data_IF_050600265466
#
_entry.id   IF_050600265466
#
_cell.length_a   1.000
_cell.length_b   1.000
_cell.length_c   1.000
_cell.angle_alpha   90.00
_cell.angle_beta   90.00
_cell.angle_gamma   90.00
#
_symmetry.space_group_name_H-M   'P 1'
#
loop_
_entity.id
_entity.type
_entity.pdbx_description
1 polymer ?
#
# COMPACT_ATOMS: atom_id res chain seq x y z
N UNK A 1 -16.66 -31.36 39.88
CA UNK A 1 -15.36 -31.43 38.93
C UNK A 1 -15.79 -31.38 37.47
N UNK A 2 -16.09 -30.39 36.85
CA UNK A 2 -16.57 -30.52 35.97
C UNK A 2 -15.11 -30.57 34.76
N UNK A 3 -15.12 -31.79 33.59
CA UNK A 3 -14.26 -31.60 32.88
C UNK A 3 -14.64 -30.44 31.86
N UNK A 4 -13.45 -29.53 32.05
CA UNK A 4 -13.59 -28.20 31.21
C UNK A 4 -13.79 -28.51 29.81
N UNK A 5 -14.56 -28.43 28.86
CA UNK A 5 -14.69 -28.24 27.69
C UNK A 5 -13.64 -28.14 26.39
N UNK A 6 -13.04 -28.68 25.28
CA UNK A 6 -11.94 -28.64 24.92
C UNK A 6 -11.85 -26.94 24.67
N UNK A 7 -10.80 -26.44 24.91
CA UNK A 7 -10.17 -25.00 24.47
C UNK A 7 -10.42 -24.24 22.88
N UNK A 8 -11.42 -23.25 23.12
CA UNK A 8 -11.71 -22.84 21.75
C UNK A 8 -10.83 -22.07 21.00
N UNK A 9 -10.79 -22.13 19.53
CA UNK A 9 -9.41 -21.43 18.51
C UNK A 9 -9.14 -20.31 19.30
N UNK A 10 -9.86 -19.21 19.50
CA UNK A 10 -9.39 -18.12 19.76
C UNK A 10 -8.72 -18.53 21.58
N UNK A 11 -9.06 -18.68 22.23
CA UNK A 11 -8.35 -18.87 23.45
C UNK A 11 -7.03 -19.33 23.41
N UNK A 12 -6.68 -20.21 22.66
CA UNK A 12 -5.25 -20.94 21.90
C UNK A 12 -4.75 -20.09 21.55
N UNK A 13 -5.34 -19.03 20.43
CA UNK A 13 -4.49 -18.03 19.87
C UNK A 13 -4.13 -17.09 21.10
N UNK A 14 -4.98 -16.87 21.99
CA UNK A 14 -4.84 -15.37 22.67
C UNK A 14 -3.43 -15.92 23.61
N UNK A 15 -3.42 -17.29 24.36
CA UNK A 15 -2.18 -17.61 24.96
C UNK A 15 -1.31 -17.87 24.09
N UNK A 16 -1.24 -18.45 22.55
CA UNK A 16 -0.14 -18.27 21.78
C UNK A 16 0.97 -16.96 21.84
N UNK A 17 -0.30 -15.91 21.27
CA UNK A 17 -0.07 -14.32 21.38
C UNK A 17 1.18 -13.83 22.46
N UNK A 18 0.11 -14.14 24.26
CA UNK A 18 0.35 -13.65 24.79
C UNK A 18 2.41 -14.24 25.26
N UNK A 19 3.18 -14.99 24.66
CA UNK A 19 3.92 -15.97 24.56
C UNK A 19 5.12 -15.55 23.30
N UNK A 20 4.42 -15.82 22.50
CA UNK A 20 5.23 -15.99 20.79
C UNK A 20 4.70 -15.18 20.58
N UNK A 21 3.44 -14.11 20.38
CA UNK A 21 3.52 -12.90 19.39
C UNK A 21 4.39 -11.86 19.66
N UNK A 22 4.37 -10.77 18.73
CA UNK A 22 5.25 -9.86 18.32
C UNK A 22 4.52 -9.09 19.21
N UNK A 23 5.69 -8.16 20.21
CA UNK A 23 5.05 -7.05 21.08
C UNK A 23 6.05 -5.81 20.71
N UNK A 24 7.04 -5.69 20.27
CA UNK A 24 8.37 -4.98 19.42
C UNK A 24 7.76 -3.64 18.85
N UNK A 25 6.99 -4.23 17.94
CA UNK A 25 6.51 -3.04 16.86
C UNK A 25 6.24 -1.49 17.26
N UNK A 26 6.47 -0.81 16.56
CA UNK A 26 6.41 1.14 16.62
C UNK A 26 4.68 0.95 17.28
N UNK A 27 4.24 0.03 16.47
CA UNK A 27 2.49 0.49 16.44
C UNK A 27 1.62 -0.16 17.57
N UNK A 28 2.85 -0.84 17.94
CA UNK A 28 1.76 -1.78 19.39
C UNK A 28 2.25 -0.75 20.22
N UNK A 29 1.50 -1.66 21.54
CA UNK A 29 1.39 -0.70 22.82
C UNK A 29 0.93 0.65 22.91
N UNK A 30 0.01 1.28 21.53
CA UNK A 30 -0.40 1.87 21.48
C UNK A 30 -2.22 1.90 21.09
N UNK A 31 -2.84 2.58 21.98
CA UNK A 31 -4.39 2.89 21.68
C UNK A 31 -5.14 4.08 20.57
N UNK A 32 -3.80 5.17 20.23
CA UNK A 32 -3.68 6.06 19.94
C UNK A 32 -4.32 6.18 18.50
N UNK A 33 -5.42 6.57 17.56
CA UNK A 33 -6.25 5.88 16.43
C UNK A 33 -5.22 6.66 15.66
N UNK A 34 -5.15 7.35 15.37
CA UNK A 34 -4.44 8.23 14.14
C UNK A 34 -2.96 7.62 14.00
N UNK A 35 -2.19 6.40 14.90
CA UNK A 35 -0.68 5.65 15.00
C UNK A 35 -1.35 4.31 14.44
N UNK A 36 -2.63 4.04 15.17
CA UNK A 36 -3.31 2.39 14.72
C UNK A 36 -3.49 3.01 13.07
N UNK A 37 -4.58 3.66 12.76
CA UNK A 37 -4.57 3.82 11.32
C UNK A 37 -3.32 4.12 10.25
N UNK A 38 -2.34 5.01 11.30
CA UNK A 38 -0.95 4.91 9.79
C UNK A 38 -0.75 3.57 9.87
N UNK A 39 0.10 2.80 10.94
CA UNK A 39 0.60 1.87 10.47
C UNK A 39 -0.52 0.67 9.44
N UNK A 40 -2.16 0.70 10.07
CA UNK A 40 -2.79 -0.43 9.17
C UNK A 40 -3.08 0.21 7.87
N UNK A 41 -2.87 1.09 7.32
CA UNK A 41 -2.94 1.52 5.94
C UNK A 41 -1.03 1.87 5.55
N UNK A 42 -0.20 1.30 6.12
CA UNK A 42 1.30 1.70 5.66
C UNK A 42 1.43 -0.18 5.16
N UNK A 43 0.62 -1.06 6.59
CA UNK A 43 1.10 -1.96 6.04
C UNK A 43 -0.05 -2.80 4.55
N UNK A 44 -0.34 -2.74 4.56
CA UNK A 44 -1.25 -2.81 3.24
C UNK A 44 -0.85 -3.00 1.95
N UNK A 45 -0.28 -4.24 1.71
CA UNK A 45 0.70 -4.77 0.38
C UNK A 45 1.86 -4.64 0.74
N UNK A 46 2.17 -4.23 1.99
CA UNK A 46 3.36 -4.10 2.60
C UNK A 46 4.28 -4.64 3.66
N UNK A 47 5.83 -5.09 3.54
CA UNK A 47 6.48 -5.90 4.75
C UNK A 47 6.81 -5.18 5.87
N UNK A 48 6.75 -5.24 6.80
CA UNK A 48 6.39 -4.68 8.65
C UNK A 48 8.24 -4.22 8.58
N UNK A 49 9.18 -5.04 7.72
CA UNK A 49 10.59 -4.49 7.87
C UNK A 49 10.32 -3.33 7.13
N UNK A 50 10.04 -3.11 5.97
CA UNK A 50 9.88 -1.87 5.17
C UNK A 50 9.14 -0.02 5.64
N UNK A 51 7.47 -1.36 6.28
CA UNK A 51 7.16 0.23 6.70
C UNK A 51 7.72 0.84 8.21
N UNK A 52 8.43 -0.31 8.99
CA UNK A 52 8.90 0.31 10.22
C UNK A 52 9.87 1.94 10.06
N UNK A 53 10.77 1.93 8.82
CA UNK A 53 11.66 3.09 9.24
C UNK A 53 10.48 4.36 8.16
N UNK A 54 9.39 4.07 7.56
CA UNK A 54 8.70 4.76 6.74
C UNK A 54 7.70 5.56 8.16
N UNK A 55 7.23 4.58 8.75
CA UNK A 55 6.55 5.04 10.11
C UNK A 55 6.69 5.93 11.07
N UNK A 56 7.82 5.58 11.29
CA UNK A 56 9.11 6.19 11.97
C UNK A 56 9.09 7.65 11.87
N UNK A 57 9.52 7.63 10.85
CA UNK A 57 10.06 8.99 9.96
C UNK A 57 8.69 10.12 9.52
N UNK A 58 7.59 9.15 9.22
CA UNK A 58 6.11 9.64 8.92
C UNK A 58 5.32 10.50 10.49
N UNK A 59 5.36 9.96 11.24
CA UNK A 59 5.40 10.60 12.72
C UNK A 59 5.99 11.66 13.62
N UNK A 60 7.13 11.41 12.88
CA UNK A 60 8.27 12.02 12.89
C UNK A 60 8.29 14.08 12.32
N UNK A 61 7.39 13.61 11.25
CA UNK A 61 7.31 14.99 10.30
C UNK A 61 5.50 15.21 10.47
N UNK A 62 4.78 14.55 10.88
CA UNK A 62 3.06 14.71 11.01
C UNK A 62 2.37 13.93 12.27
N UNK A 63 3.11 14.31 13.69
CA UNK A 63 2.91 14.05 14.96
C UNK A 63 1.46 12.94 15.44
N UNK A 64 1.01 14.20 14.58
CA UNK A 64 -0.74 14.05 15.31
C UNK A 64 -1.71 14.09 13.82
N UNK A 65 -3.03 14.04 13.54
CA UNK A 65 -3.61 14.00 12.64
C UNK A 65 -4.32 15.42 11.77
N UNK A 66 -4.11 16.68 13.25
CA UNK A 66 -4.38 18.04 12.73
C UNK A 66 -2.81 18.12 11.89
N UNK A 67 -1.83 17.83 11.77
CA UNK A 67 -0.77 18.36 11.48
C UNK A 67 -0.86 17.52 10.24
N UNK A 68 -1.20 16.21 9.67
CA UNK A 68 -1.01 15.46 8.37
C UNK A 68 -2.13 16.03 7.73
N UNK A 69 -3.44 16.56 8.40
CA UNK A 69 -4.50 16.96 7.54
C UNK A 69 -4.24 18.52 6.73
N UNK A 70 -3.35 19.30 7.85
CA UNK A 70 -2.51 20.75 7.88
C UNK A 70 -1.43 20.73 6.31
N UNK A 71 -0.98 19.49 6.33
CA UNK A 71 -0.10 19.64 5.37
C UNK A 71 -0.25 19.64 4.00
N UNK A 72 0.33 20.19 3.64
CA UNK A 72 0.54 20.07 1.89
C UNK A 72 0.67 18.91 1.10
N UNK A 73 -0.41 18.51 0.23
CA UNK A 73 -0.83 16.99 -0.51
C UNK A 73 1.14 16.84 -0.90
N UNK A 74 1.58 17.49 -1.59
CA UNK A 74 2.93 17.18 -2.00
C UNK A 74 3.81 16.72 -1.43
N UNK A 75 3.72 17.13 0.03
CA UNK A 75 4.50 16.87 1.29
C UNK A 75 4.34 15.43 1.95
N UNK A 76 3.19 14.98 1.60
CA UNK A 76 2.56 14.13 2.48
C UNK A 76 3.15 13.04 1.27
N UNK A 77 2.69 13.34 -0.08
CA UNK A 77 3.07 12.34 -1.20
C UNK A 77 4.69 12.14 -1.04
N UNK A 78 5.96 12.99 -0.82
CA UNK A 78 7.09 13.02 -0.55
C UNK A 78 7.44 12.23 0.29
N UNK A 79 6.90 12.12 1.60
CA UNK A 79 7.35 10.85 3.08
C UNK A 79 6.84 9.92 2.61
N UNK A 80 5.97 9.83 1.91
CA UNK A 80 5.31 8.29 0.87
C UNK A 80 6.21 7.79 0.09
N UNK A 81 7.44 8.53 -0.45
CA UNK A 81 7.41 7.75 -2.11
C UNK A 81 8.52 6.79 -1.45
N UNK A 82 8.68 5.70 -2.13
CA UNK A 82 9.20 4.35 -2.05
C UNK A 82 8.22 3.23 -1.57
N UNK A 83 7.42 3.66 -0.99
CA UNK A 83 6.21 2.61 0.43
C UNK A 83 5.30 1.84 -0.96
N UNK A 84 5.17 2.86 -2.27
CA UNK A 84 4.33 2.14 -3.30
C UNK A 84 2.79 2.37 -2.99
N UNK A 85 2.10 1.75 -4.22
CA UNK A 85 0.62 2.14 -3.98
C UNK A 85 -0.40 3.99 -3.54
N UNK A 86 0.77 4.63 -4.06
CA UNK A 86 0.72 6.00 -3.82
C UNK A 86 -1.30 6.45 -3.75
N UNK A 87 -1.94 5.45 -3.87
CA UNK A 87 -3.73 6.10 -3.46
C UNK A 87 -3.90 6.30 -2.28
N UNK A 88 -3.12 5.15 -1.66
CA UNK A 88 -3.17 4.76 0.14
C UNK A 88 -2.41 6.38 0.87
N UNK A 89 -1.71 7.22 0.15
CA UNK A 89 -1.08 8.07 0.86
C UNK A 89 -2.38 9.39 0.26
N UNK A 90 -2.79 9.50 -0.46
CA UNK A 90 -3.64 10.45 -1.25
C UNK A 90 -5.00 10.00 -0.27
N UNK A 91 -5.23 8.82 -0.18
CA UNK A 91 -7.05 8.36 0.42
C UNK A 91 -6.56 8.72 1.59
N UNK A 92 -5.15 8.44 2.56
CA UNK A 92 -4.81 8.75 4.18
C UNK A 92 -4.89 9.97 4.13
N UNK A 93 -4.39 11.19 3.32
CA UNK A 93 -4.67 12.44 3.55
C UNK A 93 -5.86 13.39 3.61
N UNK A 94 -6.80 12.78 2.55
CA UNK A 94 -8.36 13.25 2.33
C UNK A 94 -8.91 12.31 3.66
N UNK A 95 -8.57 11.09 4.20
CA UNK A 95 -9.42 10.83 5.29
C UNK A 95 -8.82 11.63 6.46
N UNK A 96 -7.69 11.98 6.45
CA UNK A 96 -7.49 13.20 7.54
C UNK A 96 -7.81 14.48 7.41
N UNK A 97 -8.32 14.78 6.27
CA UNK A 97 -9.01 15.84 6.45
C UNK A 97 -10.98 16.06 6.81
N UNK A 98 -11.19 14.55 6.00
CA UNK A 98 -12.54 14.39 6.53
C UNK A 98 -12.82 14.03 8.27
N UNK A 99 -11.77 13.34 8.55
CA UNK A 99 -11.44 13.20 10.39
C UNK A 99 -12.06 14.81 10.99
N UNK A 100 -10.89 15.78 10.35
CA UNK A 100 -10.76 16.89 10.92
C UNK A 100 -11.89 17.71 10.45
N UNK A 101 -12.29 17.64 10.09
CA UNK A 101 -13.80 18.64 9.03
C UNK A 101 -15.01 18.30 9.86
N UNK A 102 -15.17 16.96 9.71
CA UNK A 102 -16.17 15.98 10.22
C UNK A 102 -16.50 15.67 11.45
N UNK A 103 -15.30 15.38 11.79
CA UNK A 103 -15.48 14.62 13.47
C UNK A 103 -14.69 14.99 14.29
N UNK A 104 -14.36 16.76 14.00
CA UNK A 104 -13.66 17.27 14.68
C UNK A 104 -12.12 17.65 15.38
N UNK A 105 -11.24 16.08 14.54
CA UNK A 105 -10.19 15.75 14.53
C UNK A 105 -10.06 14.06 15.57
N UNK A 106 -11.27 13.76 15.92
CA UNK A 106 -11.49 12.05 16.50
C UNK A 106 -12.20 11.27 15.49
N UNK A 107 -11.79 10.01 15.61
CA UNK A 107 -11.68 8.76 14.74
C UNK A 107 -13.39 8.66 15.10
N UNK A 108 -13.99 8.51 14.49
CA UNK A 108 -15.15 7.50 14.72
C UNK A 108 -15.18 6.25 15.33
N UNK A 109 -15.78 6.26 16.75
CA UNK A 109 -15.62 4.89 17.26
C UNK A 109 -16.31 3.74 17.30
N UNK A 110 -17.27 3.88 16.10
CA UNK A 110 -18.05 2.60 15.46
C UNK A 110 -17.65 2.36 13.89
N UNK A 111 -17.49 1.04 13.95
CA UNK A 111 -16.64 0.30 12.59
C UNK A 111 -18.05 0.53 11.54
N UNK A 112 -18.79 0.70 11.13
CA UNK A 112 -20.02 1.02 10.51
C UNK A 112 -19.31 2.44 9.78
N UNK A 113 -18.57 3.30 10.68
CA UNK A 113 -18.71 4.82 10.50
C UNK A 113 -17.44 4.57 10.04
N UNK A 114 -16.45 4.06 10.57
CA UNK A 114 -15.29 4.06 9.54
C UNK A 114 -15.08 3.82 8.96
N UNK A 115 -15.85 2.60 8.18
CA UNK A 115 -15.82 2.27 6.98
C UNK A 115 -16.16 3.48 6.20
N UNK A 116 -17.05 4.23 6.20
CA UNK A 116 -17.19 5.62 5.51
C UNK A 116 -16.19 6.20 4.96
N UNK A 117 -15.09 6.04 5.83
CA UNK A 117 -14.12 6.85 5.88
C UNK A 117 -13.00 6.81 4.76
N UNK A 118 -12.51 7.74 3.58
CA UNK A 118 -11.43 7.74 2.27
C UNK A 118 -10.62 6.34 2.34
N UNK A 119 -10.32 5.34 1.75
CA UNK A 119 -9.46 4.16 1.72
C UNK A 119 -9.40 3.26 3.09
N UNK A 120 -10.53 3.08 3.64
CA UNK A 120 -10.75 2.50 5.11
C UNK A 120 -11.78 1.33 4.59
N UNK A 121 -11.45 0.01 4.13
CA UNK A 121 -12.20 -0.92 3.94
C UNK A 121 -12.87 -1.33 5.33
N UNK A 122 -13.62 -2.45 5.39
CA UNK A 122 -14.18 -3.48 5.96
C UNK A 122 -13.21 -3.36 7.04
N UNK A 123 -11.98 -4.32 6.98
CA UNK A 123 -10.88 -4.84 7.56
C UNK A 123 -9.85 -3.70 8.33
N UNK A 124 -10.10 -2.64 7.34
CA UNK A 124 -9.16 -1.57 8.41
C UNK A 124 -9.94 -1.02 9.42
N UNK A 125 -11.37 -1.39 8.94
CA UNK A 125 -12.34 -0.36 10.17
C UNK A 125 -11.99 -1.11 11.33
N UNK A 126 -12.49 -2.56 11.14
CA UNK A 126 -12.83 -3.39 12.63
C UNK A 126 -11.58 -3.01 13.00
N UNK A 127 -10.30 -3.12 12.06
CA UNK A 127 -9.09 -3.34 13.26
C UNK A 127 -8.97 -2.05 14.30
N UNK A 128 -8.73 -0.79 13.46
CA UNK A 128 -9.20 0.57 14.11
C UNK A 128 -10.10 0.05 15.42
N UNK A 129 -11.29 -0.32 15.15
CA UNK A 129 -12.47 -0.47 16.12
C UNK A 129 -12.08 -0.83 17.77
N UNK A 130 -11.25 -2.39 16.92
CA UNK A 130 -10.88 -3.33 18.18
C UNK A 130 -9.68 -2.46 18.53
N UNK A 131 -8.93 -1.84 18.08
CA UNK A 131 -7.65 -1.33 18.84
C UNK A 131 -7.77 -0.47 19.55
N UNK A 132 -8.49 0.37 19.12
CA UNK A 132 -8.64 1.25 19.82
C UNK A 132 -9.71 2.04 20.52
N UNK A 133 -11.31 1.15 20.26
CA UNK A 133 -12.08 1.22 20.76
C UNK A 133 -12.71 0.11 21.83
N UNK A 134 -12.18 -0.90 21.54
CA UNK A 134 -12.39 -2.32 21.73
C UNK A 134 -13.34 -3.15 21.31
N UNK A 135 -13.71 -2.47 20.28
CA UNK A 135 -15.09 -3.50 19.64
C UNK A 135 -14.91 -4.37 19.19
N UNK A 136 -15.99 -5.56 19.38
CA UNK A 136 -15.83 -6.86 18.97
C UNK A 136 -16.35 -7.08 17.43
N UNK A 137 -15.43 -7.38 16.72
CA UNK A 137 -15.37 -7.29 15.06
C UNK A 137 -14.50 -8.35 14.82
N UNK A 138 -14.58 -8.79 13.62
CA UNK A 138 -13.42 -9.85 13.12
C UNK A 138 -12.62 -8.82 12.05
N UNK A 139 -11.65 -9.16 11.68
CA UNK A 139 -10.91 -8.85 10.20
C UNK A 139 -10.62 -10.07 9.48
N UNK A 140 -10.09 -9.47 8.04
CA UNK A 140 -9.58 -10.17 7.28
C UNK A 140 -8.50 -9.66 6.17
N UNK A 141 -7.27 -9.89 6.79
CA UNK A 141 -6.44 -8.78 5.91
C UNK A 141 -5.93 -10.20 4.75
N UNK A 142 -5.07 -10.17 4.43
CA UNK A 142 -3.57 -11.36 3.47
C UNK A 142 -3.76 -12.13 3.86
N UNK A 143 -3.61 -11.88 6.02
CA UNK A 143 -3.06 -13.07 6.72
C UNK A 143 -3.70 -13.87 7.21
N UNK A 144 -4.94 -13.40 7.62
CA UNK A 144 -6.05 -14.04 8.41
C UNK A 144 -6.88 -14.53 6.89
N UNK A 145 -6.77 -13.96 6.52
CA UNK A 145 -8.02 -14.66 5.23
C UNK A 145 -6.89 -16.04 4.66
N UNK A 146 -5.88 -16.19 4.80
CA UNK A 146 -5.29 -17.35 5.02
C UNK A 146 -5.19 -18.50 5.72
N UNK A 147 -5.12 -18.08 6.54
CA UNK A 147 -4.99 -18.53 8.34
C UNK A 147 -6.49 -19.13 8.51
N UNK A 148 -7.28 -18.76 8.26
CA UNK A 148 -8.72 -19.13 8.09
C UNK A 148 -9.13 -20.22 7.03
N UNK A 149 -8.74 -19.43 5.97
CA UNK A 149 -9.06 -20.61 4.88
C UNK A 149 -8.35 -21.78 5.01
N UNK A 150 -6.96 -21.94 5.88
CA UNK A 150 -6.46 -23.67 5.61
C UNK A 150 -7.24 -23.94 6.66
N UNK A 151 -7.18 -23.41 8.14
CA UNK A 151 -7.68 -23.89 9.35
C UNK A 151 -9.43 -24.88 8.94
N UNK A 152 -10.32 -23.80 8.49
CA UNK A 152 -11.71 -24.17 7.72
C UNK A 152 -11.37 -25.44 6.70
N UNK A 153 -10.90 -25.17 5.75
CA UNK A 153 -10.08 -25.66 4.37
C UNK A 153 -11.29 -24.87 3.13
N UNK A 154 -11.50 -23.70 3.74
CA UNK A 154 -12.37 -23.01 2.80
C UNK A 154 -11.83 -22.66 1.46
N UNK A 155 -12.69 -23.62 0.45
CA UNK A 155 -11.98 -23.43 -1.53
C UNK A 155 -12.12 -22.50 -1.76
N UNK A 156 -11.48 -22.41 -3.22
CA UNK A 156 -12.20 -21.31 -4.20
C UNK A 156 -10.71 -19.76 -3.72
N UNK A 157 -11.04 -19.08 -4.72
CA UNK A 157 -10.09 -17.88 -4.96
C UNK A 157 -11.13 -16.87 -3.45
N UNK A 158 -10.18 -16.34 -2.62
CA UNK A 158 -10.64 -15.53 -1.63
C UNK A 158 -11.13 -14.00 -2.02
N UNK A 159 -11.15 -13.44 -3.09
CA UNK A 159 -11.49 -12.53 -3.77
C UNK A 159 -13.00 -12.36 -4.59
N UNK A 160 -13.39 -13.75 -4.52
CA UNK A 160 -14.63 -14.12 -5.46
C UNK A 160 -15.53 -14.36 -4.13
N UNK A 161 -16.97 -13.07 -4.14
CA UNK A 161 -17.64 -12.42 -3.88
C UNK A 161 -18.22 -13.72 -2.52
N UNK A 162 -18.51 -15.13 -2.89
CA UNK A 162 -19.07 -16.20 -2.50
C UNK A 162 -17.89 -16.65 -1.25
N UNK A 163 -16.96 -16.92 -1.98
CA UNK A 163 -15.35 -17.69 -0.88
C UNK A 163 -15.24 -15.94 0.38
N UNK A 164 -15.43 -15.13 -0.10
CA UNK A 164 -15.16 -14.08 0.81
C UNK A 164 -16.41 -13.49 1.77
N UNK A 165 -17.42 -13.61 1.12
CA UNK A 165 -18.64 -13.78 2.21
C UNK A 165 -18.25 -15.47 3.83
N UNK A 166 -18.02 -16.30 3.08
CA UNK A 166 -17.77 -17.50 3.82
C UNK A 166 -16.89 -17.12 4.57
N UNK A 167 -15.56 -16.27 4.15
CA UNK A 167 -14.78 -16.39 5.27
C UNK A 167 -15.32 -15.43 6.34
N UNK A 168 -16.24 -14.31 6.28
CA UNK A 168 -16.41 -13.48 6.34
C UNK A 168 -17.21 -13.87 8.23
N UNK A 169 -18.34 -14.87 7.52
CA UNK A 169 -19.09 -15.62 8.39
C UNK A 169 -17.89 -16.42 9.39
N UNK A 170 -16.99 -16.84 8.83
CA UNK A 170 -16.16 -18.39 9.75
C UNK A 170 -15.52 -17.07 10.75
N UNK A 171 -14.71 -15.79 10.38
CA UNK A 171 -14.13 -15.26 10.88
C UNK A 171 -14.72 -14.25 12.05
N UNK A 172 -16.52 -14.35 11.51
CA UNK A 172 -17.12 -13.73 12.89
C UNK A 172 -17.48 -14.84 13.81
N UNK A 173 -17.66 -16.14 13.94
CA UNK A 173 -17.94 -17.26 13.91
C UNK A 173 -17.37 -17.70 15.29
N UNK A 174 -16.33 -17.17 15.11
CA UNK A 174 -14.61 -17.59 15.85
C UNK A 174 -14.48 -16.47 17.29
N UNK A 175 -14.81 -15.15 16.89
CA UNK A 175 -14.52 -14.29 17.94
C UNK A 175 -15.08 -14.41 19.16
N UNK A 176 -14.07 -14.47 20.14
CA UNK A 176 -14.12 -14.54 21.38
C UNK A 176 -15.13 -13.56 22.50
N UNK A 177 -15.61 -13.48 23.70
CA UNK A 177 -16.43 -12.71 24.35
C UNK A 177 -15.23 -11.17 24.58
N UNK A 178 -14.32 -12.03 25.11
CA UNK A 178 -13.15 -10.62 25.68
C UNK A 178 -12.16 -11.08 25.16
N UNK A 179 -10.75 -10.33 25.23
CA UNK A 179 -9.48 -10.26 24.65
C UNK A 179 -9.59 -10.15 22.98
N UNK A 180 -10.60 -9.41 22.16
CA UNK A 180 -10.66 -9.22 21.26
C UNK A 180 -9.12 -8.67 20.37
N UNK A 181 -8.59 -7.65 20.68
CA UNK A 181 -7.64 -7.74 20.69
C UNK A 181 -6.35 -8.20 20.74
N UNK A 182 -5.95 -8.96 21.59
CA UNK A 182 -5.04 -9.96 21.68
C UNK A 182 -5.59 -11.21 20.58
N UNK A 183 -6.32 -11.24 20.20
CA UNK A 183 -7.31 -12.25 19.43
C UNK A 183 -7.07 -12.11 17.94
N UNK A 184 -7.53 -10.67 17.62
CA UNK A 184 -6.65 -10.09 16.48
C UNK A 184 -5.74 -9.98 16.09
N UNK A 185 -4.76 -9.33 16.73
CA UNK A 185 -3.53 -9.71 16.87
C UNK A 185 -2.87 -11.15 16.40
N UNK A 186 -3.41 -12.20 16.93
CA UNK A 186 -2.66 -13.40 17.55
C UNK A 186 -2.96 -13.88 15.53
N UNK A 187 -3.82 -13.66 15.34
CA UNK A 187 -4.32 -13.93 13.68
C UNK A 187 -3.13 -13.53 12.69
N UNK A 188 -2.93 -12.15 13.04
CA UNK A 188 -1.84 -11.27 12.17
C UNK A 188 -0.91 -11.93 12.38
N UNK A 189 -0.26 -12.18 13.80
CA UNK A 189 1.21 -12.71 14.25
C UNK A 189 1.07 -13.82 13.56
N UNK A 190 0.32 -15.08 13.81
CA UNK A 190 0.31 -16.51 13.29
C UNK A 190 0.20 -16.72 11.89
N UNK A 191 -0.23 -16.02 11.09
CA UNK A 191 -0.43 -15.57 9.64
C UNK A 191 0.90 -15.31 9.19
N UNK A 192 1.56 -14.23 9.68
CA UNK A 192 2.89 -13.01 9.43
C UNK A 192 3.59 -14.41 9.52
N UNK A 193 3.94 -15.43 10.94
CA UNK A 193 5.75 -15.91 11.27
C UNK A 193 5.70 -17.23 11.35
N UNK A 194 4.14 -17.96 11.33
CA UNK A 194 3.84 -19.61 11.41
C UNK A 194 3.32 -20.16 10.58
N UNK A 195 1.96 -19.63 10.29
CA UNK A 195 0.79 -20.18 9.03
C UNK A 195 1.43 -19.36 7.80
N UNK A 196 2.92 -19.37 7.39
CA UNK A 196 2.96 -18.62 6.21
C UNK A 196 3.12 -18.90 4.59
N UNK A 197 3.37 -17.93 3.78
CA UNK A 197 2.32 -18.41 2.84
C UNK A 197 3.18 -19.64 1.85
N UNK A 198 4.31 -19.96 2.03
CA UNK A 198 5.51 -21.30 1.58
C UNK A 198 6.02 -21.35 2.95
N UNK A 199 5.79 -23.10 2.86
CA UNK A 199 6.47 -23.45 3.98
C UNK A 199 5.88 -23.25 5.61
N UNK A 200 4.65 -23.26 5.67
CA UNK A 200 4.03 -23.15 6.90
C UNK A 200 4.54 -23.74 8.24
N UNK A 201 4.83 -23.39 9.34
CA UNK A 201 5.50 -23.84 9.93
C UNK A 201 4.42 -24.64 11.23
N UNK A 202 3.65 -25.69 11.18
CA UNK A 202 2.90 -26.45 11.33
C UNK A 202 2.69 -26.60 12.58
N UNK A 203 4.08 -27.49 12.54
CA UNK A 203 4.55 -27.94 14.22
C UNK A 203 4.57 -26.67 15.24
N UNK A 204 4.02 -25.72 14.78
CA UNK A 204 4.67 -24.77 15.87
C UNK A 204 2.84 -24.00 16.02
N UNK A 205 2.08 -24.24 15.78
CA UNK A 205 0.86 -23.45 15.40
C UNK A 205 -0.05 -24.30 16.60
N UNK A 206 -0.75 -23.07 17.24
CA UNK A 206 -1.24 -23.47 18.16
C UNK A 206 -2.90 -24.33 17.78
N UNK A 207 -3.31 -24.16 16.91
CA UNK A 207 -4.51 -24.26 15.86
C UNK A 207 -4.30 -25.88 15.19
N UNK A 208 -3.29 -26.28 14.78
CA UNK A 208 -2.80 -27.22 14.16
C UNK A 208 -3.51 -28.44 14.71
N UNK A 209 -3.86 -28.98 15.12
CA UNK A 209 -4.55 -30.40 15.76
C UNK A 209 -6.13 -30.28 15.31
N UNK A 210 -6.75 -28.95 14.42
CA UNK A 210 -8.07 -29.32 14.47
C UNK A 210 -8.29 -28.24 13.10
N UNK A 211 -6.13 -28.18 12.36
CA UNK A 211 -6.53 -27.75 11.20
C UNK A 211 -6.66 -28.33 9.75
N UNK A 212 -8.07 -28.10 9.26
CA UNK A 212 -8.35 -29.19 7.47
C UNK A 212 -7.23 -29.11 6.84
N UNK A 213 -6.40 -28.04 6.36
CA UNK A 213 -5.41 -28.04 5.39
C UNK A 213 -4.16 -28.78 6.15
N UNK A 214 -3.97 -28.65 7.29
CA UNK A 214 -2.54 -29.32 7.64
C UNK A 214 -3.61 -31.02 7.78
N UNK A 215 -4.37 -31.58 8.15
CA UNK A 215 -5.40 -33.05 7.99
C UNK A 215 -5.17 -33.72 7.18
N UNK A 216 -5.28 -32.50 5.87
CA UNK A 216 -5.51 -33.11 4.49
C UNK A 216 -4.31 -32.74 3.21
N UNK A 217 -3.17 -32.58 4.18
CA UNK A 217 -2.19 -31.94 3.48
C UNK A 217 -2.27 -31.00 2.11
N UNK A 218 -2.75 -30.00 2.46
CA UNK A 218 -3.75 -28.78 1.57
C UNK A 218 -2.92 -27.19 1.92
N UNK A 219 -2.03 -27.76 2.73
CA UNK A 219 -1.52 -26.33 3.21
C UNK A 219 -0.70 -25.27 2.05
N UNK A 220 -0.49 -25.37 0.59
CA UNK A 220 0.74 -25.46 -0.44
C UNK A 220 -0.92 -24.71 -1.43
N UNK A 221 -1.92 -25.27 -1.42
CA UNK A 221 -3.15 -24.92 -2.15
C UNK A 221 -4.09 -24.11 -1.40
N UNK A 222 -4.14 -23.76 -0.07
CA UNK A 222 -5.24 -22.72 0.21
C UNK A 222 -4.45 -21.82 0.77
N UNK A 223 -5.42 -20.93 0.26
CA UNK A 223 -6.32 -20.07 -0.41
C UNK A 223 -6.02 -20.69 -1.42
N UNK A 224 -6.77 -20.79 -2.10
CA UNK A 224 -6.84 -20.96 -4.16
C UNK A 224 -6.65 -19.85 -4.87
N UNK A 225 -5.31 -19.74 -5.44
CA UNK A 225 -5.01 -18.50 -6.37
C UNK A 225 -5.68 -17.45 -6.86
N UNK A 226 -5.93 -16.80 -7.31
CA UNK A 226 -6.44 -16.04 -7.85
C UNK A 226 -6.90 -16.35 -9.52
N UNK A 227 -7.39 -16.42 -10.45
CA UNK A 227 -7.57 -16.86 -11.35
C UNK A 227 -7.06 -16.33 -12.32
N UNK A 228 -6.01 -16.95 -13.36
CA UNK A 228 -4.97 -16.07 -14.16
C UNK A 228 -6.00 -15.65 -15.29
N UNK A 229 -5.87 -14.67 -15.20
CA UNK A 229 -6.23 -14.14 -16.59
C UNK A 229 -4.90 -13.33 -17.18
N UNK A 230 -4.64 -13.05 -18.95
CA UNK A 230 -4.06 -12.32 -19.56
C UNK A 230 -3.57 -10.54 -19.07
N UNK A 231 -2.33 -10.32 -18.65
CA UNK A 231 -2.36 -9.38 -18.07
C UNK A 231 -2.41 -8.54 -19.46
N UNK A 232 -3.18 -7.38 -19.38
CA UNK A 232 -3.36 -6.29 -20.52
C UNK A 232 -1.50 -5.83 -20.84
N UNK A 233 -1.30 -5.50 -21.80
CA UNK A 233 -0.17 -4.78 -21.75
C UNK A 233 0.13 -3.24 -22.59
N UNK A 234 0.52 -2.71 -22.05
CA UNK A 234 0.24 -0.65 -21.83
C UNK A 234 1.56 -0.52 -23.12
N UNK A 235 1.47 0.61 -23.70
CA UNK A 235 2.77 0.90 -24.26
C UNK A 235 2.63 2.56 -24.19
N UNK A 236 3.77 3.00 -23.58
CA UNK A 236 3.85 4.94 -23.77
C UNK A 236 5.65 5.47 -24.10
N UNK A 237 5.64 6.15 -24.59
CA UNK A 237 6.92 6.97 -24.97
C UNK A 237 6.94 7.91 -24.14
N UNK A 238 7.75 8.14 -23.36
CA UNK A 238 8.14 8.99 -22.29
C UNK A 238 9.30 10.16 -23.07
N UNK A 239 9.22 11.15 -22.70
CA UNK A 239 10.03 12.56 -23.21
C UNK A 239 11.22 12.81 -21.92
N UNK A 240 12.28 12.75 -21.84
CA UNK A 240 13.00 13.25 -21.38
C UNK A 240 13.25 14.60 -22.02
N UNK A 241 12.67 15.71 -21.77
CA UNK A 241 13.08 16.79 -21.83
C UNK A 241 14.07 17.68 -21.17
N UNK A 242 15.75 17.85 -21.65
CA UNK A 242 16.74 18.41 -20.77
C UNK A 242 16.75 19.93 -21.53
N UNK A 243 16.78 20.63 -20.40
CA UNK A 243 17.74 21.83 -20.43
C UNK A 243 18.68 22.53 -19.59
N UNK A 244 20.11 22.64 -19.82
CA UNK A 244 21.04 22.91 -19.06
C UNK A 244 21.00 22.27 -17.58
N UNK A 245 20.64 20.56 -17.78
CA UNK A 245 20.95 19.76 -16.96
C UNK A 245 19.57 19.69 -15.48
N UNK A 246 18.53 20.40 -16.49
CA UNK A 246 17.40 20.20 -15.19
C UNK A 246 16.54 19.34 -16.57
N UNK A 247 15.30 19.18 -15.69
CA UNK A 247 14.54 18.08 -16.14
C UNK A 247 13.04 18.80 -15.92
N UNK A 248 12.29 18.67 -17.01
CA UNK A 248 11.07 18.98 -17.07
C UNK A 248 10.19 17.64 -16.31
N UNK A 249 9.32 18.03 -15.82
CA UNK A 249 7.84 16.96 -15.17
C UNK A 249 6.90 17.68 -14.75
N UNK A 250 5.87 16.64 -15.19
CA UNK A 250 4.50 17.07 -15.24
C UNK A 250 3.83 16.43 -13.75
N UNK A 251 2.78 17.32 -13.15
CA UNK A 251 2.33 16.66 -12.36
C UNK A 251 1.15 15.97 -12.56
N UNK A 252 0.92 14.79 -12.39
CA UNK A 252 0.35 13.75 -13.28
C UNK A 252 -1.43 14.00 -12.34
N UNK A 253 -2.60 13.78 -12.87
CA UNK A 253 -3.94 13.74 -12.76
C UNK A 253 -3.98 13.07 -10.92
N UNK A 254 -4.85 13.75 -10.26
CA UNK A 254 -5.00 13.21 -9.18
C UNK A 254 -5.61 11.39 -8.50
N UNK A 255 -6.11 10.75 -9.67
CA UNK A 255 -6.98 9.89 -10.17
C UNK A 255 -5.83 9.39 -11.19
N UNK A 256 -5.91 7.59 -11.60
CA UNK A 256 -4.83 6.82 -12.48
C UNK A 256 -3.81 6.31 -12.17
N UNK A 257 -3.18 5.77 -13.53
CA UNK A 257 -1.73 5.39 -12.39
C UNK A 257 -0.84 7.01 -12.37
N UNK A 258 -0.42 6.46 -11.19
CA UNK A 258 0.23 7.16 -10.53
C UNK A 258 0.11 8.67 -9.89
N UNK A 259 -1.18 8.52 -10.03
CA UNK A 259 -2.08 10.05 -9.74
C UNK A 259 -1.29 11.03 -8.67
N UNK A 260 -1.36 12.63 -8.65
CA UNK A 260 -0.81 13.51 -7.90
C UNK A 260 0.67 12.65 -7.69
N UNK A 261 1.65 12.23 -8.64
CA UNK A 261 2.89 12.57 -8.37
C UNK A 261 3.73 13.12 -9.98
N UNK A 262 4.64 13.52 -9.74
CA UNK A 262 5.16 14.29 -10.97
C UNK A 262 5.84 12.97 -11.82
N UNK A 263 5.86 13.23 -13.28
CA UNK A 263 6.50 11.83 -14.30
C UNK A 263 6.91 12.71 -15.48
N UNK A 264 7.52 12.17 -16.20
CA UNK A 264 8.08 12.87 -17.65
C UNK A 264 6.73 12.88 -18.32
N UNK A 265 6.27 13.60 -19.54
CA UNK A 265 5.50 14.03 -20.27
C UNK A 265 5.71 13.23 -21.08
N UNK A 266 4.31 12.60 -21.62
CA UNK A 266 4.22 11.45 -22.18
C UNK A 266 3.26 11.30 -23.51
N UNK A 267 3.92 10.70 -24.59
CA UNK A 267 3.12 10.81 -26.25
C UNK A 267 2.64 9.20 -26.44
N UNK A 268 1.78 9.18 -27.36
CA UNK A 268 1.34 8.04 -28.17
C UNK A 268 2.44 7.12 -29.06
N UNK A 269 3.13 8.11 -29.54
CA UNK A 269 4.22 7.54 -30.91
C UNK A 269 5.09 8.60 -30.74
N UNK A 270 6.52 8.45 -30.76
CA UNK A 270 7.88 9.32 -30.69
C UNK A 270 7.69 10.44 -31.92
N UNK A 271 7.17 9.86 -32.72
CA UNK A 271 6.82 11.38 -34.04
C UNK A 271 5.71 12.33 -33.30
N UNK A 272 5.18 12.29 -32.04
CA UNK A 272 4.34 13.68 -32.06
C UNK A 272 5.49 14.12 -30.66
N UNK A 273 6.82 13.71 -30.54
CA UNK A 273 7.81 13.99 -29.51
C UNK A 273 7.94 15.77 -29.37
N UNK A 274 7.78 16.51 -30.67
CA UNK A 274 7.69 17.49 -31.70
C UNK A 274 6.85 18.40 -31.16
N UNK A 275 5.77 18.05 -31.25
CA UNK A 275 4.41 19.03 -30.99
C UNK A 275 3.93 18.86 -29.86
N UNK A 276 4.23 17.66 -28.74
CA UNK A 276 4.20 18.03 -27.52
C UNK A 276 5.26 18.86 -26.32
N UNK A 277 6.64 18.48 -26.90
CA UNK A 277 7.48 19.58 -26.41
C UNK A 277 7.03 21.23 -26.80
N UNK A 278 6.62 21.43 -28.07
CA UNK A 278 6.28 22.67 -28.32
C UNK A 278 4.76 23.48 -27.72
N UNK A 279 3.95 22.19 -27.34
CA UNK A 279 2.64 22.50 -26.34
C UNK A 279 3.52 22.91 -25.18
N UNK A 280 4.47 22.36 -24.75
CA UNK A 280 5.36 22.44 -23.23
C UNK A 280 6.04 23.91 -23.13
N UNK A 281 6.37 24.90 -24.32
CA UNK A 281 6.89 25.54 -24.37
C UNK A 281 8.43 25.26 -24.89
N UNK A 282 8.82 24.48 -25.20
CA UNK A 282 9.78 23.71 -25.49
C UNK A 282 10.60 23.65 -27.21
N UNK A 283 11.56 23.89 -27.82
CA UNK A 283 12.41 23.53 -28.85
C UNK A 283 12.76 22.17 -28.67
N UNK A 284 12.58 21.31 -29.45
CA UNK A 284 13.40 19.95 -29.48
C UNK A 284 14.64 20.32 -30.44
N UNK A 285 16.05 20.02 -29.95
CA UNK A 285 17.24 20.46 -30.96
C UNK A 285 17.93 19.31 -31.30
N UNK A 286 17.52 17.86 -30.06
CA UNK A 286 18.16 16.89 -30.25
C UNK A 286 17.72 15.82 -29.81
N UNK A 287 17.21 14.23 -30.47
CA UNK A 287 16.62 13.32 -29.71
C UNK A 287 18.10 12.26 -30.23
N UNK A 288 17.49 11.24 -28.53
CA UNK A 288 18.29 9.82 -28.57
C UNK A 288 17.05 9.21 -28.21
N UNK A 289 16.97 7.74 -28.53
CA UNK A 289 16.16 6.64 -27.89
C UNK A 289 16.62 6.18 -27.08
N UNK A 290 16.85 5.96 -25.80
CA UNK A 290 17.36 5.07 -24.52
C UNK A 290 16.79 4.08 -24.37
N UNK A 291 17.07 3.06 -23.64
CA UNK A 291 17.08 1.41 -23.14
C UNK A 291 15.70 1.65 -22.81
N UNK A 292 14.33 1.05 -23.49
CA UNK A 292 12.91 1.02 -22.84
C UNK A 292 13.35 -0.17 -21.96
N UNK A 293 12.39 0.19 -20.63
CA UNK A 293 12.00 -0.26 -19.38
C UNK A 293 10.65 -0.99 -19.84
N UNK A 294 10.04 -1.80 -18.39
CA UNK A 294 8.85 -2.53 -18.42
C UNK A 294 8.93 -2.27 -16.73
N UNK A 295 7.81 -1.77 -16.52
CA UNK A 295 7.50 -1.67 -15.07
C UNK A 295 5.94 -2.61 -14.98
N UNK A 296 5.61 -3.56 -14.58
CA UNK A 296 5.03 -4.37 -13.96
C UNK A 296 3.60 -3.84 -12.83
N UNK A 297 2.45 -3.47 -12.96
CA UNK A 297 1.35 -3.27 -11.91
C UNK A 297 1.12 -4.82 -11.64
N UNK A 298 -0.07 -4.70 -10.96
CA UNK A 298 -0.86 -5.69 -10.49
C UNK A 298 -1.72 -6.30 -11.12
N UNK A 299 -2.16 -5.36 -12.23
CA UNK A 299 -3.67 -5.57 -13.31
C UNK A 299 -3.39 -5.09 -14.66
N UNK A 300 -1.86 -4.46 -14.79
CA UNK A 300 -1.64 -4.91 -16.19
C UNK A 300 -0.27 -4.46 -16.17
N UNK A 301 1.02 -4.65 -17.43
CA UNK A 301 2.29 -4.26 -17.52
C UNK A 301 2.68 -3.01 -18.22
N UNK A 302 2.99 -1.88 -18.19
CA UNK A 302 3.90 -1.15 -19.05
C UNK A 302 5.32 -1.25 -19.17
N UNK A 303 5.14 -1.00 -20.83
CA UNK A 303 6.07 -0.95 -21.77
C UNK A 303 6.51 1.14 -21.86
N UNK A 304 7.47 1.04 -21.25
CA UNK A 304 7.99 2.75 -21.77
C UNK A 304 9.57 2.45 -22.87
N UNK A 305 9.10 2.97 -23.37
CA UNK A 305 10.21 4.11 -24.57
C UNK A 305 10.93 5.29 -23.99
N UNK A 306 12.23 4.96 -23.41
CA UNK A 306 12.18 6.62 -23.08
C UNK A 306 12.62 7.60 -24.42
N UNK A 307 12.53 8.89 -24.59
CA UNK A 307 13.41 9.12 -25.60
C UNK A 307 13.43 10.52 -24.95
N UNK A 308 15.10 10.72 -24.63
CA UNK A 308 16.13 12.09 -24.28
C UNK A 308 15.98 12.90 -25.16
N UNK A 309 15.58 14.16 -24.57
CA UNK A 309 15.49 15.47 -25.78
C UNK A 309 15.89 16.55 -24.93
N UNK A 310 17.29 16.82 -25.88
CA UNK A 310 17.87 18.28 -25.06
C UNK A 310 16.82 19.27 -26.24
N UNK A 311 16.78 20.20 -24.95
CA UNK A 311 15.84 21.26 -25.96
C UNK A 311 15.96 22.66 -25.62
N UNK A 312 15.65 23.75 -26.44
CA UNK A 312 15.57 25.10 -25.58
C UNK A 312 14.10 25.65 -25.24
N UNK A 313 13.69 26.09 -24.42
CA UNK A 313 12.67 26.47 -23.84
C UNK A 313 12.37 27.97 -24.59
N UNK A 314 11.31 27.76 -25.43
CA UNK A 314 10.65 29.14 -26.36
C UNK A 314 9.67 29.94 -25.53
N UNK A 315 9.32 29.30 -24.99
CA UNK A 315 8.18 30.47 -23.52
C UNK A 315 8.17 29.76 -21.88
N UNK A 316 8.23 30.63 -21.48
CA UNK A 316 8.56 30.78 -19.72
C UNK A 316 7.27 30.67 -19.04
N UNK A 317 6.20 30.65 -19.99
CA UNK A 317 4.92 30.92 -19.27
C UNK A 317 5.32 29.39 -19.19
N UNK A 318 5.39 28.68 -18.24
CA UNK A 318 5.08 27.03 -17.75
C UNK A 318 3.89 27.06 -17.85
N UNK A 319 3.13 25.73 -18.21
CA UNK A 319 2.00 25.58 -18.31
C UNK A 319 2.00 25.07 -16.10
N UNK A 320 0.81 24.87 -15.60
CA UNK A 320 0.78 25.29 -14.38
C UNK A 320 1.01 24.28 -14.08
N UNK A 321 1.30 23.09 -14.38
CA UNK A 321 1.49 21.35 -13.92
C UNK A 321 2.37 21.33 -14.13
N UNK A 322 3.69 22.18 -15.04
CA UNK A 322 4.72 21.94 -15.54
C UNK A 322 6.00 22.47 -14.73
N UNK A 323 7.45 21.35 -14.33
CA UNK A 323 8.32 22.17 -13.35
C UNK A 323 9.56 21.14 -13.35
N UNK A 324 10.17 22.60 -13.90
CA UNK A 324 12.07 22.67 -14.29
C UNK A 324 12.39 21.85 -12.61
N UNK A 325 13.26 20.67 -12.85
CA UNK A 325 13.82 20.32 -11.52
C UNK A 325 15.43 20.05 -11.87
N UNK A 326 15.64 20.70 -11.20
CA UNK A 326 17.63 20.08 -10.90
C UNK A 326 17.63 18.72 -10.45
N UNK A 327 18.94 18.18 -10.42
CA UNK A 327 19.61 16.64 -10.22
C UNK A 327 19.38 16.88 -8.48
N UNK A 328 19.49 17.59 -7.91
CA UNK A 328 19.02 17.84 -6.37
C UNK A 328 17.31 17.54 -6.22
N UNK A 329 16.69 18.27 -7.00
CA UNK A 329 15.24 18.45 -6.77
C UNK A 329 14.54 17.26 -6.87
N UNK A 330 15.10 16.87 -7.97
CA UNK A 330 14.68 15.36 -8.48
C UNK A 330 15.19 14.19 -7.55
N UNK A 331 15.99 14.76 -6.73
CA UNK A 331 16.59 13.54 -5.36
C UNK A 331 14.99 13.11 -4.39
N UNK A 332 14.59 14.43 -4.66
CA UNK A 332 13.64 14.78 -2.99
C UNK A 332 11.82 14.61 -4.13
N UNK A 333 12.11 14.92 -5.27
CA UNK A 333 10.72 14.95 -6.12
C UNK A 333 9.63 13.54 -5.36
N UNK A 334 8.65 13.37 -5.56
CA UNK A 334 7.71 12.07 -5.72
C UNK A 334 7.36 11.67 -7.32
N UNK A 335 8.19 11.06 -7.09
CA UNK A 335 8.41 10.45 -8.74
C UNK A 335 7.76 8.83 -8.67
N UNK A 336 7.82 8.66 -9.42
CA UNK A 336 7.10 6.84 -9.61
C UNK A 336 8.61 6.43 -9.44
N UNK A 337 8.93 4.64 -8.95
CA UNK A 337 10.10 3.81 -9.09
C UNK A 337 10.62 3.69 -10.01
N UNK A 338 9.95 3.51 -11.74
CA UNK A 338 10.76 3.84 -12.85
C UNK A 338 11.19 4.79 -13.24
N UNK A 339 10.73 6.07 -12.97
CA UNK A 339 10.80 7.37 -13.16
C UNK A 339 12.11 7.49 -12.87
N UNK A 340 12.01 7.80 -11.17
CA UNK A 340 13.29 8.08 -10.36
C UNK A 340 14.70 7.09 -11.37
N UNK A 341 14.40 5.58 -10.99
CA UNK A 341 15.91 5.24 -11.92
C UNK A 341 16.32 5.64 -13.27
N UNK A 342 14.75 6.05 -13.51
CA UNK A 342 15.32 6.48 -15.26
C UNK A 342 16.61 7.45 -15.16
N UNK A 343 15.81 8.39 -14.51
CA UNK A 343 16.94 9.70 -14.27
C UNK A 343 17.53 9.82 -13.52
N UNK A 344 17.90 9.04 -12.31
CA UNK A 344 19.40 8.40 -11.47
C UNK A 344 20.26 8.37 -12.86
N UNK A 345 20.23 7.15 -13.61
CA UNK A 345 21.08 6.97 -14.70
C UNK A 345 21.47 7.67 -15.41
N UNK A 346 20.45 8.13 -15.74
CA UNK A 346 21.00 9.73 -16.61
C UNK A 346 21.67 10.74 -16.08
N UNK A 347 21.79 11.61 -15.20
CA UNK A 347 21.92 12.29 -14.07
C UNK A 347 23.36 12.03 -13.54
N UNK A 348 23.43 10.90 -13.03
CA UNK A 348 24.79 10.36 -12.27
C UNK A 348 26.16 10.13 -13.42
N UNK A 349 25.62 10.56 -15.14
CA UNK A 349 26.74 9.99 -16.01
C UNK A 349 27.51 11.92 -16.36
N UNK A 350 29.08 11.82 -16.22
CA UNK A 350 29.68 12.79 -16.23
C UNK A 350 28.53 12.93 -17.52
N UNK A 351 28.27 15.07 -17.55
CA UNK A 351 27.79 15.64 -18.66
C UNK A 351 28.83 14.98 -19.89
N UNK A 352 28.29 14.91 -21.05
CA UNK A 352 28.50 14.70 -22.64
C UNK A 352 28.65 16.16 -23.00
#
# INVERSE_FOLDING_TARGET
MSAAGPVSFARRLIHWQKRHGRHDLPWQNTSAPYRVWLSEIMLQQTQVSTVIPYYLRFLERFPDLQALAAAPVDEVMAHWSGLGYYARARNLHACANVVVAEHGGEFPRDPETIVTLPGIGRSTANAIAVFCFGARAPILDGNVKRLLARHAGIEGWPGSPAVESQSWRYAESLLPKTEVAAYIQAQMDLGATVCTRSRPKCELCPVADDCVARRDGRTAELPSPKPRKALPERETTMLVLVEYGRVLLLSRPPTGIWGGLLSLPEVADANTAEAEAARLGCEILEKQALTPLTHSFTHFRLNITPLLCEVRQTNTAAEPTARWLTAAELSQAPLPAPIRKLLAALLDQPAI
#
